data_IF_925940154466
#
_entry.id   IF_925940154466
#
_cell.length_a   1.000
_cell.length_b   1.000
_cell.length_c   1.000
_cell.angle_alpha   90.00
_cell.angle_beta   90.00
_cell.angle_gamma   90.00
#
_symmetry.space_group_name_H-M   'P 1'
#
loop_
_entity.id
_entity.type
_entity.pdbx_description
1 polymer ?
#
# COMPACT_ATOMS: atom_id res chain seq x y z
N UNK A 1 -2.47 11.86 14.28
CA UNK A 1 -2.43 10.92 13.48
C UNK A 1 -2.90 11.60 11.69
N UNK A 2 -2.61 10.67 10.47
CA UNK A 2 -2.61 11.55 9.24
C UNK A 2 -3.32 10.54 8.36
N UNK A 3 -3.69 10.70 7.33
CA UNK A 3 -4.61 9.84 6.35
C UNK A 3 -2.87 9.82 5.20
N UNK A 4 -2.50 8.65 4.84
CA UNK A 4 -1.45 8.36 4.03
C UNK A 4 -2.17 7.11 3.23
N UNK A 5 -1.76 7.65 1.51
CA UNK A 5 -1.99 7.59 0.27
C UNK A 5 -1.00 6.41 0.04
N UNK A 6 -0.43 5.72 0.20
CA UNK A 6 0.43 4.63 -0.10
C UNK A 6 0.40 3.94 -1.68
N UNK A 7 1.07 3.87 -2.46
CA UNK A 7 0.87 3.84 -3.58
C UNK A 7 2.30 2.12 -4.21
N UNK A 8 1.05 1.12 -4.37
CA UNK A 8 1.72 -0.17 -4.49
C UNK A 8 1.51 -0.77 -5.69
N UNK A 9 2.46 -1.41 -6.04
CA UNK A 9 2.89 -2.02 -7.79
C UNK A 9 2.23 -2.90 -7.93
N UNK A 10 1.20 -2.69 -8.96
CA UNK A 10 0.24 -4.30 -9.51
C UNK A 10 -0.81 -4.36 -8.57
N UNK A 11 -1.18 -3.19 -8.01
CA UNK A 11 -2.27 -3.45 -6.40
C UNK A 11 -2.80 -2.03 -6.59
N UNK A 12 -2.48 -1.10 -7.21
CA UNK A 12 -2.82 0.46 -7.30
C UNK A 12 -2.46 1.44 -5.90
N UNK A 13 -3.68 1.78 -5.00
CA UNK A 13 -3.34 2.53 -3.58
C UNK A 13 -3.66 2.12 -2.67
N UNK A 14 -3.48 2.00 -1.19
CA UNK A 14 -3.96 1.56 -0.07
C UNK A 14 -3.73 2.92 0.95
N UNK A 15 -5.09 3.27 1.33
CA UNK A 15 -5.42 4.21 2.61
C UNK A 15 -5.37 4.20 3.66
N UNK A 16 -3.93 4.94 4.30
CA UNK A 16 -3.64 4.14 6.20
C UNK A 16 -3.52 5.53 6.82
N UNK A 17 -4.05 4.99 8.22
CA UNK A 17 -4.04 5.88 9.05
C UNK A 17 -2.54 5.88 9.81
N UNK A 18 -1.52 7.34 9.71
CA UNK A 18 -0.24 6.49 10.80
C UNK A 18 -0.02 7.99 10.98
N UNK A 19 1.11 7.69 12.14
CA UNK A 19 1.65 9.02 12.64
C UNK A 19 2.77 9.30 11.65
N UNK A 20 3.39 9.07 11.13
CA UNK A 20 4.14 9.28 9.48
C UNK A 20 3.98 8.46 8.66
N UNK A 21 4.92 9.10 7.79
CA UNK A 21 4.89 8.18 6.73
C UNK A 21 6.08 6.73 6.60
N UNK A 22 7.08 6.85 7.51
CA UNK A 22 7.26 5.39 7.90
C UNK A 22 6.55 4.01 8.81
N UNK A 23 5.71 4.52 9.39
CA UNK A 23 4.29 3.80 10.15
C UNK A 23 3.42 3.48 9.18
N UNK A 24 2.81 4.62 7.72
CA UNK A 24 2.20 4.18 6.73
C UNK A 24 2.76 3.04 6.39
N UNK A 25 4.10 2.98 5.64
CA UNK A 25 4.93 1.72 4.98
C UNK A 25 5.03 0.89 5.80
N UNK A 26 4.92 0.37 6.59
CA UNK A 26 4.83 -0.75 7.49
C UNK A 26 3.41 -1.39 8.14
N UNK A 27 2.62 -0.77 7.68
CA UNK A 27 1.12 -0.63 8.07
C UNK A 27 0.54 -1.66 7.10
N UNK A 28 1.29 -1.27 6.04
CA UNK A 28 0.76 -1.59 4.14
C UNK A 28 1.46 -2.83 4.05
N UNK A 29 2.77 -2.94 4.28
CA UNK A 29 3.83 -4.18 4.48
C UNK A 29 3.04 -5.07 5.35
N UNK A 30 2.78 -5.27 6.60
CA UNK A 30 2.40 -5.93 7.59
C UNK A 30 0.14 -6.39 6.58
N UNK A 31 -0.28 -5.97 5.63
CA UNK A 31 -1.20 -6.49 5.07
C UNK A 31 -0.86 -7.60 4.48
N UNK A 32 -2.15 -8.91 5.12
CA UNK A 32 -2.29 -9.92 4.26
C UNK A 32 -2.58 -9.60 2.55
N UNK A 33 -1.72 -10.37 1.71
CA UNK A 33 -2.03 -10.18 0.43
C UNK A 33 -3.27 -10.60 0.16
N UNK A 34 -4.55 -11.41 1.17
CA UNK A 34 -5.82 -11.61 0.71
C UNK A 34 -6.69 -10.46 1.27
N UNK A 35 -6.07 -9.27 1.55
CA UNK A 35 -6.75 -8.10 1.71
C UNK A 35 -6.63 -7.24 0.09
N UNK A 36 -5.84 -7.63 -0.25
CA UNK A 36 -5.43 -6.86 -1.85
C UNK A 36 -6.55 -7.09 -2.90
N UNK A 37 -7.23 -5.80 -3.21
CA UNK A 37 -7.71 -5.93 -4.77
C UNK A 37 -6.59 -5.27 -5.85
N UNK A 38 -6.12 -6.81 -6.57
CA UNK A 38 -5.53 -6.82 -7.28
C UNK A 38 -5.85 -6.64 -8.44
N UNK A 39 -5.11 -5.72 -9.19
CA UNK A 39 -5.81 -4.70 -10.33
C UNK A 39 -5.73 -5.90 -11.81
N UNK A 40 -4.90 -7.35 -11.70
CA UNK A 40 -4.80 -8.15 -12.73
C UNK A 40 -4.05 -9.50 -11.93
N UNK A 41 -4.66 -10.48 -12.20
CA UNK A 41 -4.31 -12.24 -11.24
C UNK A 41 -3.31 -12.70 -12.37
N UNK A 42 -3.04 -12.40 -13.51
CA UNK A 42 -2.85 -13.12 -14.88
C UNK A 42 -0.98 -12.97 -14.84
N UNK A 43 -0.20 -11.96 -14.46
CA UNK A 43 0.77 -11.94 -14.27
C UNK A 43 1.25 -12.79 -12.78
N UNK A 44 2.49 -14.26 -12.74
CA UNK A 44 2.17 -14.34 -12.20
C UNK A 44 3.49 -14.00 -11.55
N UNK A 45 3.81 -13.77 -10.96
CA UNK A 45 5.13 -12.38 -10.04
C UNK A 45 4.98 -12.43 -8.98
N UNK A 46 6.23 -12.56 -8.44
CA UNK A 46 6.10 -13.07 -6.88
C UNK A 46 5.16 -12.05 -5.88
N UNK A 47 5.26 -12.80 -4.56
CA UNK A 47 4.08 -12.07 -3.38
C UNK A 47 4.65 -10.86 -2.64
N UNK A 48 5.72 -10.04 -3.65
CA UNK A 48 6.12 -9.23 -3.02
C UNK A 48 5.64 -7.86 -3.68
N UNK A 49 4.76 -7.09 -2.94
CA UNK A 49 4.25 -5.87 -3.78
C UNK A 49 5.56 -5.32 -3.71
N UNK A 50 5.65 -4.31 -4.60
CA UNK A 50 6.55 -3.32 -4.31
C UNK A 50 5.53 -1.63 -3.95
N UNK A 51 5.91 -1.05 -2.88
CA UNK A 51 5.67 -0.09 -2.80
C UNK A 51 6.57 0.92 -3.51
N UNK A 52 5.74 1.80 -4.06
CA UNK A 52 6.29 2.77 -5.31
C UNK A 52 5.97 4.38 -4.76
N UNK A 53 5.19 4.88 -3.44
CA UNK A 53 4.93 6.37 -2.94
C UNK A 53 4.56 6.06 -2.30
N UNK A 54 4.45 7.17 -1.21
CA UNK A 54 3.88 7.65 -0.07
C UNK A 54 3.60 8.84 0.15
N UNK A 55 2.08 8.91 0.49
CA UNK A 55 2.20 11.11 -0.18
C UNK A 55 0.87 11.01 1.32
N UNK A 56 1.07 11.48 1.86
CA UNK A 56 0.28 12.61 3.23
C UNK A 56 -1.50 13.07 1.94
N UNK A 57 -2.34 12.51 2.67
CA UNK A 57 -3.73 13.01 2.05
C UNK A 57 -3.92 14.65 3.18
N UNK A 58 -3.47 15.77 2.51
CA UNK A 58 -4.14 16.81 2.63
C UNK A 58 -5.44 16.86 2.28
N UNK A 59 -6.18 17.25 3.56
CA UNK A 59 -7.52 17.55 3.99
C UNK A 59 -7.65 18.74 3.08
#
# INVERSE_FOLDING_TARGET
>A
MKQYKVSVLRIGSVLVWAEDAWEAKEKVQRLSMNRFHWLSKEDGIPEDYLITGVEECRA
#
